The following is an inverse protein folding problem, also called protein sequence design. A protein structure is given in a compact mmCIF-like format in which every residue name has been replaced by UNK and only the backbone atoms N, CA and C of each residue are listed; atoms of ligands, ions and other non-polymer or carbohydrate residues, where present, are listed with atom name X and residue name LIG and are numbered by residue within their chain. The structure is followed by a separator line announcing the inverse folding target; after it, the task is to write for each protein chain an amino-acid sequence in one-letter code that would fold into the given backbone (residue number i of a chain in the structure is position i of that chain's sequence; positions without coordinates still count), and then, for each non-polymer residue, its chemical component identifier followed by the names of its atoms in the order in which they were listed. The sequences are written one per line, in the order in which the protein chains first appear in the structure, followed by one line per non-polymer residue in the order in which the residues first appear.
data_IF_814065736811
#
_entry.id   IF_814065736811
#
_cell.length_a   1.000
_cell.length_b   1.000
_cell.length_c   1.000
_cell.angle_alpha   90.00
_cell.angle_beta   90.00
_cell.angle_gamma   90.00
#
_symmetry.space_group_name_H-M   'P 1'
#
loop_
_entity.id
_entity.type
_entity.pdbx_description
1 polymer ?
#
# COMPACT_ATOMS: atom_id res chain seq x y z
N UNK A 1 1.27 13.14 -7.92
CA UNK A 1 0.97 11.73 -8.87
C UNK A 1 0.65 12.05 -9.95
N UNK A 2 1.15 11.88 -11.11
CA UNK A 2 1.07 12.27 -12.69
C UNK A 2 -0.08 11.23 -13.26
N UNK A 3 -1.37 12.01 -12.89
CA UNK A 3 -2.31 11.75 -13.89
C UNK A 3 -2.01 11.39 -15.07
N UNK A 4 -2.29 10.64 -16.14
CA UNK A 4 -2.29 10.59 -17.53
C UNK A 4 -3.70 9.92 -17.73
N UNK A 5 -4.31 10.95 -18.43
CA UNK A 5 -5.41 11.55 -18.61
C UNK A 5 -6.29 10.40 -19.82
N UNK A 6 -7.09 9.61 -19.85
CA UNK A 6 -7.44 8.49 -20.73
C UNK A 6 -6.86 7.16 -20.60
N UNK A 7 -5.98 6.85 -19.69
CA UNK A 7 -5.40 5.86 -19.12
C UNK A 7 -6.58 5.00 -18.98
N UNK A 8 -6.50 3.28 -19.21
CA UNK A 8 -7.39 2.28 -18.63
C UNK A 8 -7.59 2.20 -16.95
N UNK A 9 -8.66 2.45 -16.86
CA UNK A 9 -8.85 2.28 -15.02
C UNK A 9 -8.94 0.37 -14.84
N UNK A 10 -8.38 -0.16 -13.50
CA UNK A 10 -8.66 -1.16 -13.34
C UNK A 10 -9.11 -1.36 -12.14
N UNK A 11 -9.64 -2.45 -11.51
CA UNK A 11 -10.33 -2.48 -10.30
C UNK A 11 -9.21 -3.57 -9.45
N UNK A 12 -8.83 -3.30 -8.42
CA UNK A 12 -7.54 -3.99 -7.89
C UNK A 12 -8.22 -4.35 -6.25
N UNK A 13 -8.52 -5.33 -6.03
CA UNK A 13 -8.31 -5.85 -4.16
C UNK A 13 -7.10 -5.75 -3.60
N UNK A 14 -6.91 -5.12 -2.11
CA UNK A 14 -5.81 -5.35 -1.72
C UNK A 14 -5.97 -4.80 -0.05
N UNK A 15 -5.06 -4.51 0.07
CA UNK A 15 -5.16 -3.84 1.91
C UNK A 15 -4.62 -2.45 1.64
N UNK A 16 -5.46 -2.04 2.50
CA UNK A 16 -5.52 -0.56 2.99
C UNK A 16 -4.47 -0.21 4.05
N UNK A 17 -3.74 0.61 4.31
CA UNK A 17 -2.69 0.86 5.77
C UNK A 17 -3.05 2.38 5.76
N UNK A 18 -3.17 3.02 7.27
CA UNK A 18 -3.03 4.31 7.32
C UNK A 18 -2.02 4.37 6.96
N UNK A 19 -1.80 6.27 7.36
CA UNK A 19 -0.39 6.97 7.26
C UNK A 19 0.33 6.84 8.42
N UNK A 20 -0.11 6.62 9.76
CA UNK A 20 0.48 6.09 10.56
C UNK A 20 1.11 4.61 11.06
N UNK A 21 0.61 3.94 10.02
CA UNK A 21 1.17 2.36 10.03
C UNK A 21 2.02 2.34 9.06
N UNK A 22 2.06 3.05 7.87
CA UNK A 22 3.22 3.02 6.85
C UNK A 22 4.25 3.91 7.20
N UNK A 23 4.37 4.88 8.49
CA UNK A 23 5.26 5.63 9.49
C UNK A 23 5.77 4.67 10.17
N UNK A 24 5.22 3.80 11.13
CA UNK A 24 5.90 3.09 12.18
C UNK A 24 6.91 1.93 11.64
N UNK A 25 6.25 1.54 10.25
CA UNK A 25 6.77 0.70 9.29
C UNK A 25 8.42 1.26 9.09
N UNK A 26 7.81 2.32 8.34
CA UNK A 26 9.26 3.22 7.93
C UNK A 26 10.41 3.54 8.72
N UNK A 27 9.60 3.95 10.27
CA UNK A 27 10.67 4.08 10.95
C UNK A 27 10.95 2.73 11.50
N UNK A 28 10.68 1.68 11.72
CA UNK A 28 11.16 0.13 12.01
C UNK A 28 12.68 -0.28 11.33
N UNK A 29 12.31 0.07 9.70
CA UNK A 29 13.78 -0.23 8.72
C UNK A 29 14.55 1.00 9.19
N UNK A 30 14.18 1.86 9.34
CA UNK A 30 15.85 3.13 10.05
C UNK A 30 15.85 3.17 11.51
N UNK A 31 16.52 2.88 12.26
CA UNK A 31 16.53 3.28 13.24
C UNK A 31 16.68 4.68 13.70
N UNK A 32 18.16 4.75 12.58
CA UNK A 32 18.84 6.55 12.62
C UNK A 32 17.96 7.84 12.20
N UNK A 33 16.37 7.05 11.57
CA UNK A 33 15.51 8.05 11.47
C UNK A 33 14.71 8.35 12.07
N UNK A 34 14.25 7.11 13.28
CA UNK A 34 13.88 7.16 14.57
C UNK A 34 14.25 8.42 15.48
N UNK A 35 15.07 8.43 15.35
CA UNK A 35 15.99 9.47 16.24
C UNK A 35 15.81 10.59 15.66
N UNK A 36 15.98 11.07 14.49
CA UNK A 36 16.03 12.02 13.51
C UNK A 36 14.60 13.07 13.83
N UNK A 37 13.82 12.33 13.91
CA UNK A 37 12.23 12.40 14.00
C UNK A 37 11.36 13.19 15.57
N UNK A 38 12.54 12.39 16.29
CA UNK A 38 12.16 12.73 17.77
C UNK A 38 13.08 14.36 18.06
N UNK A 39 14.08 14.51 17.13
CA UNK A 39 14.45 16.17 16.98
C UNK A 39 14.12 17.15 16.16
N UNK A 40 13.45 16.33 15.14
CA UNK A 40 12.19 17.57 14.56
C UNK A 40 10.90 17.23 14.05
N UNK A 41 10.18 16.98 14.60
CA UNK A 41 8.88 16.51 14.26
C UNK A 41 7.81 17.06 13.51
N UNK A 42 8.35 18.72 13.21
CA UNK A 42 7.82 19.26 12.16
C UNK A 42 7.74 18.60 10.35
N UNK A 43 9.06 17.64 10.61
CA UNK A 43 8.94 16.84 9.36
C UNK A 43 8.43 15.65 8.81
N UNK A 44 7.19 16.18 9.41
CA UNK A 44 6.00 15.36 9.19
C UNK A 44 5.64 15.16 8.02
N UNK A 45 6.42 15.24 6.47
CA UNK A 45 6.00 14.85 5.28
C UNK A 45 6.43 13.16 5.13
N UNK A 46 4.69 13.01 4.17
CA UNK A 46 4.05 11.76 3.68
C UNK A 46 5.27 11.26 2.80
N UNK A 47 5.70 12.20 2.12
CA UNK A 47 6.43 11.92 0.72
C UNK A 47 8.11 11.04 1.34
N UNK A 48 8.19 11.89 2.66
CA UNK A 48 9.57 10.71 3.37
C UNK A 48 9.28 9.34 3.91
N UNK A 49 8.12 9.31 4.03
CA UNK A 49 7.91 7.91 4.53
C UNK A 49 7.67 6.86 3.64
N UNK A 50 7.35 7.53 2.63
CA UNK A 50 7.26 6.63 1.02
C UNK A 50 8.62 6.55 0.27
N UNK A 51 9.29 7.56 0.66
CA UNK A 51 10.58 7.47 -0.57
C UNK A 51 11.62 6.61 0.55
N UNK A 52 11.08 6.20 2.09
CA UNK A 52 12.05 5.47 2.75
C UNK A 52 10.90 3.87 2.57
N UNK A 53 9.97 3.94 2.25
CA UNK A 53 9.34 2.39 1.98
C UNK A 53 10.08 1.93 0.71
N UNK A 54 9.95 2.63 -0.53
CA UNK A 54 10.63 2.87 -2.02
C UNK A 54 12.24 2.82 -1.73
N UNK A 55 12.74 3.08 -0.96
CA UNK A 55 14.51 2.87 -0.85
C UNK A 55 14.90 1.61 0.04
N UNK A 56 14.15 1.03 0.60
CA UNK A 56 14.35 -0.30 1.62
C UNK A 56 14.07 -1.13 0.27
N UNK A 57 13.29 -1.06 -0.04
CA UNK A 57 12.09 -1.95 -1.09
C UNK A 57 13.78 -2.26 -2.15
N UNK A 58 14.28 -1.43 -2.51
CA UNK A 58 15.39 -1.45 -3.89
C UNK A 58 16.16 -1.86 -3.47
N UNK A 59 16.68 -2.04 -1.56
CA UNK A 59 17.84 -2.63 -1.19
C UNK A 59 17.48 -3.85 -1.36
N UNK A 60 16.59 -4.46 -1.41
CA UNK A 60 16.21 -5.99 -0.94
C UNK A 60 16.91 -6.89 -2.61
N UNK A 61 17.06 -7.75 -2.18
CA UNK A 61 17.36 -9.26 -3.34
C UNK A 61 16.44 -8.76 -4.28
N UNK A 62 16.48 -9.29 -5.55
CA UNK A 62 15.84 -9.19 -7.07
C UNK A 62 14.17 -9.85 -6.52
N UNK A 63 14.61 -10.80 -6.24
CA UNK A 63 13.26 -12.09 -5.84
C UNK A 63 12.81 -12.01 -4.80
N UNK A 64 13.17 -11.17 -3.68
CA UNK A 64 12.52 -10.65 -2.76
C UNK A 64 11.64 -9.39 -2.67
N UNK A 65 12.23 -8.51 -3.62
CA UNK A 65 11.94 -7.39 -4.08
C UNK A 65 10.08 -7.51 -4.95
N UNK A 66 10.26 -8.67 -5.76
CA UNK A 66 9.33 -9.52 -6.67
C UNK A 66 8.19 -9.98 -5.66
N UNK A 67 8.39 -10.03 -4.46
CA UNK A 67 7.16 -10.45 -3.54
C UNK A 67 6.93 -9.56 -2.64
N UNK A 68 7.87 -8.18 -2.20
CA UNK A 68 7.49 -7.51 -1.49
C UNK A 68 6.71 -6.20 -2.59
N UNK A 69 5.15 -5.90 -2.08
CA UNK A 69 4.15 -5.09 -3.24
C UNK A 69 4.62 -3.98 -3.10
N UNK A 70 4.31 -3.19 -4.04
CA UNK A 70 4.63 -1.99 -4.22
C UNK A 70 3.36 -1.29 -3.77
N UNK A 71 4.20 0.11 -2.68
CA UNK A 71 2.32 0.84 -2.14
C UNK A 71 2.18 1.82 -2.95
N UNK A 72 1.17 2.20 -2.83
CA UNK A 72 0.54 3.29 -3.25
C UNK A 72 0.05 4.77 -2.41
N UNK A 73 0.27 5.44 -2.43
CA UNK A 73 -0.66 6.55 -2.18
C UNK A 73 -1.80 6.68 -2.62
N UNK A 74 -2.96 6.75 -1.92
CA UNK A 74 -4.27 7.48 -3.00
C UNK A 74 -4.75 8.26 -1.68
N UNK A 75 -4.96 9.60 -2.72
CA UNK A 75 -5.62 10.27 -2.14
C UNK A 75 -7.13 10.42 -2.42
N UNK A 76 -8.32 9.59 -1.85
CA UNK A 76 -9.55 9.28 -2.04
C UNK A 76 -10.69 10.37 -2.30
N UNK A 77 -10.98 11.14 -3.40
CA UNK A 77 -12.25 12.06 -3.52
C UNK A 77 -13.17 11.11 -3.73
N UNK A 78 -13.53 9.94 -3.19
CA UNK A 78 -15.23 9.08 -3.18
C UNK A 78 -15.36 8.91 -2.20
N UNK A 79 -16.49 9.14 -2.25
CA UNK A 79 -17.58 8.50 -0.68
C UNK A 79 -17.75 7.47 -0.16
N UNK A 80 -16.58 6.43 -0.21
CA UNK A 80 -16.91 5.25 0.58
C UNK A 80 -17.12 5.44 2.02
N UNK A 81 -18.30 4.96 2.76
CA UNK A 81 -18.55 5.59 3.87
C UNK A 81 -17.87 4.69 4.69
N UNK A 82 -16.71 5.74 5.63
CA UNK A 82 -16.08 5.26 6.80
C UNK A 82 -14.11 4.88 5.91
N UNK A 83 -13.97 5.34 4.79
CA UNK A 83 -13.00 5.27 4.51
C UNK A 83 -11.82 6.36 4.86
N UNK A 84 -10.73 6.45 5.47
CA UNK A 84 -10.48 7.34 5.48
C UNK A 84 -9.83 8.19 4.46
N UNK A 85 -10.17 9.76 4.42
CA UNK A 85 -9.59 10.48 2.98
C UNK A 85 -8.31 10.40 2.27
N UNK A 86 -7.39 9.71 3.16
CA UNK A 86 -6.08 9.34 2.41
C UNK A 86 -5.66 7.73 2.66
N UNK A 87 -4.98 6.99 2.78
CA UNK A 87 -4.56 5.70 3.15
C UNK A 87 -3.26 5.10 1.37
N UNK A 88 -3.00 4.41 1.91
CA UNK A 88 -1.72 3.61 1.35
C UNK A 88 -2.51 2.67 0.88
N UNK A 89 -2.61 1.98 -0.30
CA UNK A 89 -2.92 0.56 -0.56
C UNK A 89 -1.92 -0.16 -1.37
N UNK A 90 -1.95 -1.48 -1.25
CA UNK A 90 -1.05 -2.14 -1.83
C UNK A 90 -1.84 -3.41 -2.21
N UNK A 91 -2.23 -3.69 -3.46
CA UNK A 91 -2.63 -4.30 -4.72
C UNK A 91 -2.35 -5.92 -4.34
N UNK A 92 -2.83 -6.91 -4.28
CA UNK A 92 -3.20 -8.34 -4.11
C UNK A 92 -3.46 -9.07 -5.37
N UNK A 93 -4.59 -8.88 -6.04
CA UNK A 93 -5.10 -9.01 -7.11
C UNK A 93 -5.65 -8.19 -8.08
N UNK A 94 -6.28 -8.21 -9.60
CA UNK A 94 -6.55 -7.54 -10.30
C UNK A 94 -8.04 -8.17 -10.31
N UNK A 95 -9.06 -7.52 -10.79
CA UNK A 95 -10.51 -8.02 -10.62
C UNK A 95 -10.81 -7.74 -11.57
N UNK A 96 -11.36 -8.84 -12.21
CA UNK A 96 -12.35 -9.05 -13.69
C UNK A 96 -13.47 -8.28 -13.45
N UNK A 97 -13.92 -7.12 -14.20
CA UNK A 97 -14.73 -6.76 -14.25
C UNK A 97 -15.52 -6.40 -15.78
N UNK A 98 -16.12 -6.56 -15.91
CA UNK A 98 -16.60 -6.66 -17.31
C UNK A 98 -17.70 -4.89 -17.35
N UNK A 99 -17.77 -4.20 -16.10
CA UNK A 99 -18.31 -2.83 -16.41
C UNK A 99 -17.81 -2.35 -15.17
N UNK A 100 -16.59 -1.52 -15.34
CA UNK A 100 -15.93 -1.19 -14.09
C UNK A 100 -16.82 0.43 -13.38
N UNK A 101 -18.41 0.46 -14.40
CA UNK A 101 -18.91 1.57 -13.40
C UNK A 101 -20.37 0.81 -12.95
N UNK A 102 -20.61 -0.58 -12.73
CA UNK A 102 -21.22 -1.37 -12.08
C UNK A 102 -20.91 -1.62 -10.70
N UNK A 103 -21.96 -0.65 -9.39
CA UNK A 103 -21.28 -0.94 -8.58
C UNK A 103 -21.36 -2.35 -7.67
N UNK A 104 -22.55 -3.21 -8.00
CA UNK A 104 -22.61 -4.21 -7.63
C UNK A 104 -21.64 -5.25 -8.14
N UNK A 105 -20.35 -5.48 -9.01
CA UNK A 105 -19.36 -6.12 -9.27
C UNK A 105 -18.45 -5.50 -8.52
N UNK A 106 -18.46 -4.15 -7.45
CA UNK A 106 -17.58 -3.64 -6.59
C UNK A 106 -17.90 -4.59 -5.05
N UNK A 107 -18.93 -4.73 -5.00
CA UNK A 107 -19.50 -5.53 -3.84
C UNK A 107 -19.01 -6.95 -3.72
N UNK A 108 -19.28 -8.00 -4.58
CA UNK A 108 -18.91 -9.25 -5.13
C UNK A 108 -17.05 -8.92 -5.00
N UNK A 109 -16.79 -8.36 -5.68
CA UNK A 109 -14.88 -8.06 -5.51
C UNK A 109 -14.61 -8.04 -4.41
N UNK A 110 -15.16 -7.60 -3.64
CA UNK A 110 -14.68 -6.93 -2.05
C UNK A 110 -14.62 -8.10 -0.76
N UNK A 111 -14.81 -9.38 -1.65
CA UNK A 111 -14.36 -10.61 -0.25
C UNK A 111 -12.80 -10.70 -0.53
N UNK A 112 -12.53 -10.79 0.58
CA UNK A 112 -10.93 -11.11 0.66
C UNK A 112 -10.71 -13.02 0.47
N UNK A 113 -9.77 -13.25 -0.32
CA UNK A 113 -9.28 -14.83 -0.89
C UNK A 113 -8.85 -14.91 0.38
N UNK A 114 -8.21 -16.22 -0.39
CA UNK A 114 -7.34 -17.25 1.03
C UNK A 114 -5.56 -16.61 0.59
N UNK A 115 -5.72 -16.46 -1.19
CA UNK A 115 -4.65 -15.89 -1.92
C UNK A 115 -4.04 -14.50 -1.31
N UNK A 116 -5.09 -13.79 -1.36
CA UNK A 116 -5.03 -11.97 -1.05
C UNK A 116 -4.40 -12.33 0.87
N UNK A 117 -4.92 -13.55 1.74
CA UNK A 117 -4.27 -13.55 3.32
C UNK A 117 -2.95 -14.17 2.78
N UNK A 118 -2.22 -14.59 2.21
CA UNK A 118 -1.33 -15.40 2.21
C UNK A 118 -0.32 -14.28 2.01
N UNK A 119 -0.71 -13.29 0.76
CA UNK A 119 0.44 -12.23 0.56
C UNK A 119 0.86 -11.41 1.44
N UNK A 120 -0.73 -10.86 2.14
CA UNK A 120 -0.82 -9.98 3.50
C UNK A 120 0.46 -10.69 4.52
N UNK A 121 -0.14 -12.11 5.16
CA UNK A 121 0.83 -12.73 6.40
C UNK A 121 2.34 -12.58 5.92
N UNK A 122 2.77 -13.13 4.38
CA UNK A 122 4.25 -12.80 3.94
C UNK A 122 4.85 -11.42 4.09
N UNK A 123 3.87 -10.37 3.42
CA UNK A 123 4.36 -9.32 3.76
C UNK A 123 4.97 -9.09 5.23
N UNK A 124 3.77 -9.48 6.35
CA UNK A 124 3.76 -9.00 7.52
C UNK A 124 4.91 -9.48 7.93
N UNK A 125 5.16 -10.91 7.80
CA UNK A 125 6.34 -11.61 8.21
C UNK A 125 7.63 -10.82 7.69
N UNK A 126 7.72 -10.63 6.21
CA UNK A 126 8.52 -9.97 6.23
C UNK A 126 9.26 -8.69 7.01
N UNK A 127 8.30 -7.93 7.13
CA UNK A 127 8.39 -6.66 7.83
C UNK A 127 8.83 -7.18 9.17
N UNK A 128 8.26 -7.69 9.96
CA UNK A 128 8.85 -8.48 11.20
C UNK A 128 10.27 -8.51 11.61
N UNK A 129 10.53 -9.53 10.59
CA UNK A 129 12.05 -9.77 10.29
C UNK A 129 12.95 -8.92 10.11
N UNK A 130 12.49 -7.83 9.20
CA UNK A 130 13.31 -6.49 8.92
C UNK A 130 13.19 -5.37 9.71
N UNK A 131 12.30 -5.28 10.70
CA UNK A 131 12.19 -4.60 12.01
C UNK A 131 13.33 -4.85 12.96
N UNK A 132 13.76 -5.70 13.17
CA UNK A 132 14.53 -5.98 13.88
C UNK A 132 14.44 -6.15 15.40
N UNK A 133 12.89 -6.81 15.82
CA UNK A 133 12.44 -6.98 17.16
C UNK A 133 11.33 -5.66 17.26
N UNK A 134 11.18 -4.56 16.39
CA UNK A 134 9.83 -3.41 17.03
C UNK A 134 8.85 -4.42 16.44
N UNK A 135 7.54 -4.39 17.54
CA UNK A 135 6.45 -4.86 17.46
C UNK A 135 5.98 -3.89 16.14
N UNK A 136 5.77 -4.14 14.96
CA UNK A 136 4.69 -3.14 14.14
C UNK A 136 3.37 -3.64 14.02
N UNK A 137 2.46 -3.12 15.06
CA UNK A 137 0.90 -3.31 14.72
C UNK A 137 0.77 -3.36 13.31
N UNK A 138 0.50 -4.38 12.25
CA UNK A 138 0.14 -4.35 11.12
C UNK A 138 -1.55 -4.83 11.08
N UNK A 139 -2.08 -5.50 12.31
CA UNK A 139 -3.33 -6.41 12.48
C UNK A 139 -4.31 -4.99 11.51
N UNK A 140 -4.52 -3.60 11.35
CA UNK A 140 -5.06 -2.88 10.66
C UNK A 140 -4.86 -2.24 9.55
N UNK A 141 -4.46 -3.60 9.04
CA UNK A 141 -4.58 -3.61 7.25
C UNK A 141 -6.15 -3.77 7.44
N UNK A 142 -7.07 -3.17 6.15
CA UNK A 142 -8.16 -3.01 5.53
C UNK A 142 -8.02 -3.50 4.69
N UNK A 143 -9.34 -5.02 4.16
CA UNK A 143 -9.24 -5.71 2.93
C UNK A 143 -10.08 -4.75 2.00
N UNK A 144 -10.19 -4.04 0.77
CA UNK A 144 -10.65 -3.37 0.08
C UNK A 144 -10.75 -3.43 -1.36
N UNK A 145 -11.81 -3.12 -2.39
CA UNK A 145 -11.18 -3.23 -3.60
C UNK A 145 -11.02 -1.31 -4.09
N UNK A 146 -10.24 -1.19 -4.93
CA UNK A 146 -10.10 0.33 -5.37
C UNK A 146 -10.03 0.05 -6.99
N UNK A 147 -10.29 1.23 -7.52
CA UNK A 147 -10.27 1.29 -9.26
C UNK A 147 -8.71 2.51 -9.13
N UNK A 148 -8.12 1.75 -9.89
CA UNK A 148 -7.11 2.60 -10.15
C UNK A 148 -6.39 2.63 -11.34
N UNK A 149 -5.65 3.49 -11.77
CA UNK A 149 -4.63 3.28 -13.03
C UNK A 149 -4.22 1.48 -13.57
N UNK A 150 -4.23 1.26 -14.72
CA UNK A 150 -4.25 -0.27 -15.02
C UNK A 150 -2.76 -0.55 -14.80
N UNK A 151 -1.42 -1.38 -14.47
CA UNK A 151 -0.36 -1.31 -14.01
C UNK A 151 0.34 -1.42 -14.91
N UNK A 152 0.05 -1.73 -16.38
CA UNK A 152 0.53 -1.91 -17.66
C UNK A 152 0.78 0.11 -18.30
N UNK A 153 -0.26 0.58 -17.54
CA UNK A 153 -0.05 2.29 -17.94
C UNK A 153 0.23 2.93 -16.70
N UNK A 154 0.90 2.39 -16.01
CA UNK A 154 1.00 2.97 -14.41
C UNK A 154 2.53 3.10 -14.73
N UNK A 155 2.83 4.09 -15.17
CA UNK A 155 5.00 4.52 -15.06
C UNK A 155 5.53 4.38 -13.94
N UNK A 156 4.40 4.51 -12.59
CA UNK A 156 5.47 4.17 -11.25
C UNK A 156 5.59 2.60 -11.04
N UNK A 157 5.22 1.65 -11.45
CA UNK A 157 5.50 0.24 -11.64
C UNK A 157 6.98 -0.55 -11.56
N UNK A 158 8.01 0.21 -11.95
CA UNK A 158 8.85 -0.14 -12.29
C UNK A 158 10.06 0.46 -11.06
#
# INVERSE_FOLDING_TARGET
MLYTPGAPEAIFSGYSMSFGELRAFALSLDPGYAQHLKTNPDRDSYLADVGRYIGWRMRLPEDTRKTVPTIKFVESTTEAPGAPARRYFFATRWVPVVDSSNVEDYALAARETEEDRVKRDEFVALIRKEANGHEVDITRLRFETMKYTHPVYDYTNY
#
